data_IF_225057949791
#
_entry.id   IF_225057949791
#
_cell.length_a   1.000
_cell.length_b   1.000
_cell.length_c   1.000
_cell.angle_alpha   90.00
_cell.angle_beta   90.00
_cell.angle_gamma   90.00
#
_symmetry.space_group_name_H-M   'P 1'
#
loop_
_entity.id
_entity.type
_entity.pdbx_description
1 polymer ?
#
# COMPACT_ATOMS: atom_id res chain seq x y z
N UNK A 1 58.35 -25.48 14.45
CA UNK A 1 57.55 -26.77 15.33
C UNK A 1 55.83 -25.49 14.82
N UNK A 2 55.04 -26.30 14.36
CA UNK A 2 53.60 -25.14 15.08
C UNK A 2 52.59 -26.34 15.35
N UNK A 3 51.67 -25.62 16.52
CA UNK A 3 50.99 -26.38 17.11
C UNK A 3 49.70 -26.82 16.74
N UNK A 4 49.33 -28.33 16.86
CA UNK A 4 48.24 -28.39 16.58
C UNK A 4 46.54 -27.89 17.22
N UNK A 5 45.66 -27.77 16.54
CA UNK A 5 44.53 -27.21 16.42
C UNK A 5 44.01 -28.70 17.75
N UNK A 6 42.95 -27.75 19.01
CA UNK A 6 42.25 -28.15 19.59
C UNK A 6 41.19 -29.33 19.21
N UNK A 7 40.56 -30.50 19.32
CA UNK A 7 39.54 -31.58 19.18
C UNK A 7 38.69 -31.14 20.04
N UNK A 8 37.33 -30.62 19.12
CA UNK A 8 36.19 -30.68 19.76
C UNK A 8 35.20 -32.07 19.68
N UNK A 9 35.07 -32.70 20.91
CA UNK A 9 33.84 -33.54 20.86
C UNK A 9 32.88 -33.04 21.12
N UNK A 10 31.35 -33.37 20.07
CA UNK A 10 30.33 -33.57 20.61
C UNK A 10 30.17 -34.11 21.22
N UNK A 11 28.85 -34.20 22.16
CA UNK A 11 28.04 -34.81 23.04
C UNK A 11 26.78 -34.37 22.98
N UNK A 12 26.11 -35.91 21.99
CA UNK A 12 24.71 -36.07 21.60
C UNK A 12 24.09 -36.45 22.86
N UNK A 13 23.44 -35.43 23.76
CA UNK A 13 22.22 -35.57 24.89
C UNK A 13 20.97 -35.86 24.63
N UNK A 14 20.25 -36.79 24.57
CA UNK A 14 18.86 -37.75 24.55
C UNK A 14 17.96 -36.99 25.55
N UNK A 15 17.38 -36.29 25.06
CA UNK A 15 16.08 -36.00 25.48
C UNK A 15 14.95 -36.60 25.78
N UNK A 16 14.37 -37.13 27.21
CA UNK A 16 13.35 -37.99 27.71
C UNK A 16 12.03 -37.53 26.79
N UNK A 17 11.09 -37.91 26.74
CA UNK A 17 9.87 -37.65 25.93
C UNK A 17 8.71 -37.63 27.38
N UNK A 18 8.16 -36.29 27.16
CA UNK A 18 7.07 -36.37 28.25
C UNK A 18 5.54 -36.75 27.87
N UNK A 19 4.98 -37.56 28.74
CA UNK A 19 3.62 -38.04 28.54
C UNK A 19 2.78 -37.19 28.00
N UNK A 20 1.46 -37.71 27.41
CA UNK A 20 0.34 -37.59 26.75
C UNK A 20 -0.55 -37.23 27.82
N UNK A 21 -1.33 -36.00 27.68
CA UNK A 21 -2.56 -36.32 28.31
C UNK A 21 -3.97 -37.06 27.91
N UNK A 22 -4.58 -37.77 29.06
CA UNK A 22 -5.44 -38.55 28.38
C UNK A 22 -7.03 -37.96 28.19
N UNK A 23 -7.96 -38.31 27.73
CA UNK A 23 -9.17 -37.79 27.75
C UNK A 23 -10.19 -38.04 28.46
N UNK A 24 -10.55 -36.60 28.94
CA UNK A 24 -11.68 -36.43 29.83
C UNK A 24 -12.87 -36.81 29.20
N UNK A 25 -14.29 -37.15 29.62
CA UNK A 25 -15.28 -37.94 29.67
C UNK A 25 -16.65 -36.31 29.55
N UNK A 26 -17.48 -36.46 28.83
CA UNK A 26 -18.46 -35.74 28.38
C UNK A 26 -19.18 -36.42 30.38
N UNK A 27 -19.59 -34.89 30.23
CA UNK A 27 -20.80 -34.85 31.31
C UNK A 27 -22.17 -33.95 30.72
N UNK A 28 -23.17 -35.01 31.29
CA UNK A 28 -24.59 -34.73 30.35
C UNK A 28 -24.61 -32.84 31.15
N UNK A 29 -26.54 -32.94 30.53
CA UNK A 29 -26.58 -30.98 30.52
C UNK A 29 -27.83 -30.77 31.43
N UNK A 30 -27.32 -29.52 31.66
CA UNK A 30 -28.48 -28.87 32.47
C UNK A 30 -29.61 -27.65 31.24
N UNK A 31 -30.58 -27.96 31.78
CA UNK A 31 -32.08 -26.70 31.19
C UNK A 31 -31.57 -25.51 30.98
N UNK A 32 -32.42 -25.03 29.89
CA UNK A 32 -33.24 -24.02 29.18
C UNK A 32 -32.88 -22.61 30.10
N UNK A 33 -32.98 -21.34 29.57
CA UNK A 33 -33.92 -20.36 29.85
C UNK A 33 -33.72 -19.60 28.18
N UNK A 34 -35.08 -19.60 28.39
CA UNK A 34 -35.70 -18.75 26.86
C UNK A 34 -35.34 -16.90 26.81
N UNK A 35 -35.33 -17.10 25.80
CA UNK A 35 -34.94 -15.16 25.37
C UNK A 35 -35.90 -15.36 23.97
N UNK A 36 -36.62 -14.04 24.10
CA UNK A 36 -37.74 -14.00 23.20
C UNK A 36 -37.52 -13.51 21.85
N UNK A 37 -38.83 -14.14 20.99
CA UNK A 37 -38.55 -13.75 19.56
C UNK A 37 -38.23 -12.88 18.77
N UNK A 38 -37.62 -12.54 18.06
CA UNK A 38 -37.93 -11.26 16.96
C UNK A 38 -39.23 -11.16 15.76
N UNK A 39 -39.55 -10.91 15.48
CA UNK A 39 -40.88 -10.51 14.79
C UNK A 39 -40.66 -10.95 13.36
N UNK A 40 -41.66 -11.47 12.90
CA UNK A 40 -41.78 -12.67 11.41
C UNK A 40 -41.63 -11.03 10.43
N UNK A 41 -41.14 -11.78 9.41
CA UNK A 41 -41.01 -11.18 7.72
C UNK A 41 -42.02 -11.61 6.71
N UNK A 42 -42.81 -10.99 6.54
CA UNK A 42 -44.03 -11.79 5.56
C UNK A 42 -43.86 -11.82 4.10
N UNK A 43 -43.38 -12.75 3.92
CA UNK A 43 -43.56 -13.54 2.39
C UNK A 43 -44.58 -13.43 1.56
N UNK A 44 -44.84 -12.55 0.22
CA UNK A 44 -45.69 -12.54 -0.68
C UNK A 44 -46.30 -13.77 -1.05
N UNK A 45 -47.66 -13.80 -1.88
CA UNK A 45 -47.95 -15.18 -2.26
C UNK A 45 -47.43 -15.43 -3.81
N UNK A 46 -46.89 -16.60 -3.85
CA UNK A 46 -46.49 -17.72 -5.00
C UNK A 46 -47.73 -17.01 -6.08
N UNK A 47 -47.77 -16.50 -7.30
CA UNK A 47 -48.13 -16.82 -7.94
C UNK A 47 -47.88 -17.81 -9.34
N UNK A 48 -48.83 -18.52 -9.69
CA UNK A 48 -49.10 -19.56 -11.08
C UNK A 48 -48.04 -20.26 -11.52
N UNK A 49 -48.43 -21.59 -11.19
CA UNK A 49 -47.81 -22.68 -11.84
C UNK A 49 -48.28 -22.54 -13.51
N UNK A 50 -47.08 -22.32 -14.35
CA UNK A 50 -46.92 -22.78 -15.76
C UNK A 50 -47.16 -23.94 -16.37
N UNK A 51 -48.07 -23.66 -17.31
CA UNK A 51 -48.72 -25.16 -17.98
C UNK A 51 -47.77 -26.48 -18.32
N UNK A 52 -48.01 -27.66 -17.49
CA UNK A 52 -47.09 -28.53 -18.08
C UNK A 52 -47.07 -28.96 -19.75
N UNK A 53 -47.71 -27.95 -20.52
CA UNK A 53 -47.71 -27.89 -21.97
C UNK A 53 -46.40 -27.52 -22.88
N UNK A 54 -45.90 -26.61 -22.37
CA UNK A 54 -45.00 -25.52 -22.73
C UNK A 54 -44.18 -26.31 -23.06
N UNK A 55 -43.79 -27.10 -22.07
CA UNK A 55 -41.96 -28.24 -21.51
C UNK A 55 -41.95 -28.94 -22.62
N UNK A 56 -43.23 -29.66 -23.07
CA UNK A 56 -43.27 -30.79 -24.03
C UNK A 56 -42.80 -30.29 -25.35
N UNK A 57 -43.33 -28.61 -25.69
CA UNK A 57 -42.73 -28.48 -27.56
C UNK A 57 -41.52 -28.09 -27.38
N UNK A 58 -40.90 -27.55 -26.07
CA UNK A 58 -39.31 -27.28 -26.37
C UNK A 58 -38.78 -28.46 -26.73
N UNK A 59 -39.07 -29.68 -25.71
CA UNK A 59 -38.32 -30.80 -26.14
C UNK A 59 -38.73 -31.43 -27.48
N UNK A 60 -39.26 -31.46 -28.77
CA UNK A 60 -39.57 -31.89 -29.65
C UNK A 60 -38.62 -31.03 -31.16
N UNK A 61 -38.41 -29.74 -30.73
CA UNK A 61 -37.93 -29.02 -31.44
C UNK A 61 -35.96 -29.03 -31.34
N UNK A 62 -35.80 -30.30 -30.45
CA UNK A 62 -34.06 -30.23 -30.38
C UNK A 62 -33.41 -31.45 -30.82
N UNK A 63 -34.72 -31.44 -31.72
CA UNK A 63 -33.77 -33.68 -32.54
C UNK A 63 -33.46 -33.51 -33.80
N UNK A 64 -33.36 -32.96 -34.46
CA UNK A 64 -33.08 -32.60 -35.94
C UNK A 64 -31.56 -31.85 -36.20
N UNK A 65 -30.24 -31.73 -36.02
CA UNK A 65 -29.31 -31.74 -37.10
C UNK A 65 -28.24 -32.12 -36.08
N UNK A 66 -27.34 -33.46 -36.48
CA UNK A 66 -26.52 -34.27 -36.37
C UNK A 66 -25.82 -34.10 -37.69
N UNK A 67 -25.19 -32.86 -38.08
CA UNK A 67 -23.72 -32.92 -39.27
C UNK A 67 -22.86 -32.10 -38.56
N UNK A 68 -21.40 -32.58 -38.84
CA UNK A 68 -19.99 -32.37 -38.20
C UNK A 68 -20.01 -30.78 -38.40
N UNK A 69 -19.55 -30.44 -37.51
CA UNK A 69 -19.30 -28.92 -37.21
C UNK A 69 -17.99 -29.12 -36.08
N UNK A 70 -17.17 -28.51 -35.25
CA UNK A 70 -16.38 -28.50 -34.57
C UNK A 70 -17.10 -27.51 -34.04
N UNK A 71 -17.90 -27.74 -32.63
CA UNK A 71 -18.79 -26.76 -32.18
C UNK A 71 -17.34 -25.96 -31.27
N UNK A 72 -16.75 -25.03 -31.62
CA UNK A 72 -16.57 -23.70 -31.08
C UNK A 72 -17.28 -23.28 -30.23
N UNK A 73 -16.90 -23.80 -28.68
CA UNK A 73 -17.69 -23.71 -27.84
C UNK A 73 -17.50 -21.56 -27.41
N UNK A 74 -18.45 -21.12 -27.46
CA UNK A 74 -18.23 -19.40 -27.40
C UNK A 74 -18.28 -19.45 -26.35
N UNK A 75 -17.01 -19.53 -25.06
CA UNK A 75 -17.24 -20.04 -23.51
C UNK A 75 -17.29 -17.71 -23.20
N UNK A 76 -18.92 -17.71 -23.11
CA UNK A 76 -19.19 -16.36 -22.35
C UNK A 76 -18.57 -16.55 -21.48
N UNK A 77 -17.18 -15.44 -22.04
CA UNK A 77 -16.13 -15.28 -20.04
C UNK A 77 -14.91 -15.19 -20.94
N UNK A 78 -14.54 -15.15 -21.76
CA UNK A 78 -13.11 -14.59 -22.76
C UNK A 78 -12.72 -13.77 -22.33
N UNK A 79 -11.71 -13.61 -21.55
CA UNK A 79 -11.04 -12.27 -20.54
C UNK A 79 -10.98 -11.48 -21.89
N UNK A 80 -11.90 -10.36 -22.13
CA UNK A 80 -11.66 -9.03 -22.73
C UNK A 80 -10.63 -8.25 -22.62
N UNK A 81 -10.44 -8.06 -23.41
CA UNK A 81 -8.72 -7.09 -23.17
C UNK A 81 -9.50 -5.54 -23.21
N UNK A 82 -9.85 -4.90 -21.55
CA UNK A 82 -9.88 -4.09 -20.84
C UNK A 82 -8.45 -3.60 -20.46
N UNK A 83 -8.25 -1.69 -20.70
CA UNK A 83 -7.33 -1.87 -20.35
C UNK A 83 -6.55 -1.80 -18.96
N UNK A 84 -8.32 -1.23 -18.26
CA UNK A 84 -8.19 -1.19 -16.98
C UNK A 84 -7.59 0.37 -16.44
N UNK A 85 -6.91 1.11 -17.36
CA UNK A 85 -6.45 2.51 -17.15
C UNK A 85 -6.70 3.68 -16.87
N UNK A 86 -6.92 4.44 -16.05
CA UNK A 86 -7.44 5.43 -15.62
C UNK A 86 -6.96 6.79 -16.88
N UNK A 87 -7.72 7.50 -17.41
CA UNK A 87 -7.23 8.60 -18.82
C UNK A 87 -6.92 10.15 -18.26
N UNK A 88 -7.30 9.55 -16.37
CA UNK A 88 -6.98 11.14 -16.08
C UNK A 88 -5.67 10.70 -15.43
N UNK A 89 -4.84 10.00 -15.37
CA UNK A 89 -3.42 9.67 -14.56
C UNK A 89 -2.87 9.54 -16.07
N UNK A 90 -2.15 10.84 -16.25
CA UNK A 90 -1.00 11.28 -16.95
C UNK A 90 0.57 11.54 -16.15
N UNK A 91 1.42 11.88 -17.43
CA UNK A 91 2.82 12.94 -16.75
C UNK A 91 2.42 14.21 -16.41
N UNK A 92 1.32 14.68 -17.06
CA UNK A 92 1.05 16.27 -17.51
C UNK A 92 0.13 16.19 -15.64
N UNK A 93 -0.42 15.41 -15.03
CA UNK A 93 -1.42 15.58 -14.28
C UNK A 93 -0.69 15.31 -13.33
N UNK A 94 0.44 14.62 -13.20
CA UNK A 94 1.38 14.43 -12.25
C UNK A 94 2.29 15.07 -11.83
N UNK A 95 2.27 15.71 -9.94
CA UNK A 95 3.09 16.18 -9.78
C UNK A 95 4.58 16.43 -9.29
N UNK A 96 5.39 16.55 -10.34
CA UNK A 96 7.24 16.49 -9.88
C UNK A 96 7.61 17.30 -8.50
N UNK A 97 8.13 16.54 -7.97
CA UNK A 97 9.08 16.89 -6.39
C UNK A 97 10.72 15.93 -6.31
N UNK A 98 11.17 16.96 -5.46
CA UNK A 98 12.82 16.08 -5.35
C UNK A 98 12.39 14.45 -4.99
N UNK A 99 11.25 14.05 -4.08
CA UNK A 99 10.99 12.54 -3.46
C UNK A 99 10.58 11.92 -4.81
N UNK A 100 10.10 12.25 -5.90
CA UNK A 100 9.66 11.27 -6.71
C UNK A 100 9.82 12.29 -8.42
N UNK A 101 11.21 12.88 -8.62
CA UNK A 101 11.46 13.03 -9.89
C UNK A 101 12.29 11.79 -10.78
N UNK A 102 12.98 10.89 -9.97
CA UNK A 102 13.61 10.04 -10.46
C UNK A 102 12.33 8.68 -10.85
N UNK A 103 11.43 8.53 -10.16
CA UNK A 103 10.29 7.17 -10.48
C UNK A 103 9.81 8.22 -11.59
N UNK A 104 9.49 9.51 -11.86
CA UNK A 104 8.85 10.16 -13.17
C UNK A 104 10.13 9.90 -14.08
N UNK A 105 10.92 9.82 -13.64
CA UNK A 105 12.05 10.02 -15.22
C UNK A 105 12.33 8.40 -15.40
N UNK A 106 12.30 7.43 -14.43
CA UNK A 106 12.14 6.53 -15.17
C UNK A 106 11.14 5.86 -15.64
N UNK A 107 9.97 6.03 -15.14
CA UNK A 107 8.65 6.27 -15.66
C UNK A 107 8.46 6.55 -17.14
N UNK A 108 8.86 7.99 -17.59
CA UNK A 108 8.92 8.62 -18.95
C UNK A 108 10.10 7.82 -19.72
N UNK A 109 11.24 7.31 -19.28
CA UNK A 109 11.93 6.90 -20.22
C UNK A 109 11.45 5.33 -20.74
N UNK A 110 10.81 4.22 -19.66
CA UNK A 110 10.05 3.01 -20.17
C UNK A 110 9.10 3.46 -21.02
N UNK A 111 8.36 4.68 -20.82
CA UNK A 111 6.75 4.94 -21.81
C UNK A 111 7.77 4.81 -23.29
N UNK A 112 9.00 5.75 -23.38
CA UNK A 112 9.57 6.09 -24.57
C UNK A 112 10.67 4.58 -24.97
N UNK A 113 10.55 3.81 -24.59
CA UNK A 113 11.59 2.42 -24.59
C UNK A 113 10.86 1.40 -24.00
N UNK A 114 9.51 0.88 -24.54
CA UNK A 114 9.60 -0.12 -23.83
C UNK A 114 9.98 -1.05 -23.99
N UNK A 115 9.93 -2.27 -22.98
CA UNK A 115 10.90 -3.64 -22.85
C UNK A 115 12.56 -3.70 -23.03
N UNK A 116 12.78 -2.56 -22.73
CA UNK A 116 14.59 -2.09 -22.90
C UNK A 116 15.03 -2.76 -21.58
N UNK A 117 15.85 -2.22 -20.81
CA UNK A 117 16.85 -1.58 -20.30
C UNK A 117 16.12 -1.96 -18.74
N UNK A 118 14.46 -1.28 -18.78
CA UNK A 118 14.13 -1.15 -17.14
C UNK A 118 13.04 -2.10 -17.37
N UNK A 119 13.29 -3.42 -17.24
CA UNK A 119 12.15 -4.21 -17.05
C UNK A 119 12.67 -5.24 -16.44
N UNK A 120 11.66 -5.62 -15.18
CA UNK A 120 10.66 -5.01 -14.86
C UNK A 120 10.64 -3.26 -14.54
N UNK A 121 9.82 -2.07 -14.15
CA UNK A 121 9.96 -1.27 -13.69
C UNK A 121 9.26 -1.08 -12.67
N UNK A 122 9.98 -1.13 -11.43
CA UNK A 122 9.71 -1.82 -9.93
C UNK A 122 9.58 -0.48 -8.87
N UNK A 123 8.07 0.38 -8.61
CA UNK A 123 7.75 1.40 -8.06
C UNK A 123 7.53 1.20 -6.76
N UNK A 124 8.26 1.35 -5.81
CA UNK A 124 7.73 1.23 -4.05
C UNK A 124 7.85 2.57 -3.68
N UNK A 125 7.41 2.29 -2.33
CA UNK A 125 7.10 3.63 -1.24
C UNK A 125 5.57 3.41 -0.39
N UNK A 126 5.79 3.82 0.56
CA UNK A 126 4.64 3.85 1.62
C UNK A 126 3.09 4.33 0.44
N UNK A 127 2.16 4.46 1.13
CA UNK A 127 0.68 4.52 0.99
C UNK A 127 -0.03 5.64 -0.04
N UNK A 128 -0.35 6.10 -0.65
CA UNK A 128 -0.60 7.15 -1.30
C UNK A 128 0.04 8.31 -1.42
N UNK A 129 1.37 7.73 -2.65
CA UNK A 129 2.69 8.25 -2.77
C UNK A 129 2.49 9.12 -4.50
N UNK A 130 1.46 7.93 -5.49
CA UNK A 130 1.41 8.55 -6.20
C UNK A 130 1.94 7.33 -7.40
N UNK A 131 2.14 6.39 -6.58
CA UNK A 131 2.93 4.75 -7.36
C UNK A 131 1.83 4.56 -8.44
N UNK A 132 0.67 4.28 -8.59
CA UNK A 132 -0.50 3.58 -8.77
C UNK A 132 -0.98 5.03 -9.82
N UNK A 133 -0.66 6.49 -10.00
CA UNK A 133 -0.51 7.30 -10.64
C UNK A 133 0.47 7.25 -11.81
N UNK A 134 1.80 6.95 -11.58
CA UNK A 134 3.19 6.83 -12.71
C UNK A 134 2.86 5.79 -13.54
N UNK A 135 2.31 4.61 -12.62
CA UNK A 135 1.88 3.37 -13.60
C UNK A 135 0.85 3.42 -14.66
N UNK A 136 -0.51 4.24 -14.51
CA UNK A 136 -1.39 4.81 -14.71
C UNK A 136 -0.58 5.95 -16.18
N UNK A 137 0.45 6.51 -15.50
CA UNK A 137 0.48 7.65 -16.61
C UNK A 137 1.19 6.51 -18.00
N UNK A 138 2.69 5.74 -17.52
CA UNK A 138 2.82 5.11 -18.25
C UNK A 138 2.58 4.35 -19.17
N UNK A 139 1.32 3.38 -18.46
CA UNK A 139 -0.07 2.37 -19.45
C UNK A 139 -0.34 3.61 -20.38
N UNK A 140 -0.93 4.89 -20.11
CA UNK A 140 -1.63 5.50 -20.95
C UNK A 140 -0.51 5.80 -22.22
N UNK A 141 0.98 6.62 -21.87
CA UNK A 141 1.37 6.77 -22.54
C UNK A 141 2.11 6.34 -23.76
N UNK A 142 1.74 4.20 -22.98
CA UNK A 142 2.26 3.40 -24.25
C UNK A 142 0.92 3.05 -24.95
N UNK A 143 -0.20 3.09 -24.54
CA UNK A 143 -1.40 2.91 -25.16
C UNK A 143 -1.90 3.96 -26.47
N UNK A 144 -1.33 5.24 -25.87
CA UNK A 144 -1.37 6.41 -26.93
C UNK A 144 0.02 6.36 -28.42
N UNK A 145 0.89 5.63 -27.95
CA UNK A 145 2.05 5.68 -28.82
C UNK A 145 1.54 4.36 -30.49
N UNK A 146 1.22 3.24 -29.49
CA UNK A 146 0.72 2.12 -30.86
C UNK A 146 -0.90 2.19 -30.77
N UNK A 147 -1.40 2.11 -31.93
CA UNK A 147 -2.70 1.48 -32.22
C UNK A 147 -2.47 0.08 -32.09
N UNK A 148 -3.77 -0.28 -30.99
CA UNK A 148 -3.56 -1.28 -30.59
C UNK A 148 -2.84 -2.16 -29.40
N UNK A 149 -2.27 -1.50 -29.13
CA UNK A 149 -1.47 -1.83 -28.27
C UNK A 149 -2.31 -2.46 -26.97
N UNK A 150 -1.95 -3.58 -26.72
CA UNK A 150 -2.27 -4.50 -25.56
C UNK A 150 -1.80 -4.15 -23.90
N UNK A 151 -2.62 -3.27 -23.42
CA UNK A 151 -1.85 -2.75 -22.40
C UNK A 151 -3.20 -3.07 -21.07
N UNK A 152 -2.70 -3.87 -19.96
CA UNK A 152 -3.24 -4.49 -18.95
C UNK A 152 -3.00 -4.11 -17.76
N UNK A 153 -3.87 -3.09 -16.84
CA UNK A 153 -3.52 -3.08 -15.70
C UNK A 153 -4.95 -3.33 -14.81
N UNK A 154 -3.98 -3.65 -13.76
CA UNK A 154 -4.44 -4.72 -12.91
C UNK A 154 -3.88 -4.52 -11.28
N UNK A 155 -4.55 -4.94 -10.29
CA UNK A 155 -4.33 -4.98 -8.90
C UNK A 155 -3.85 -6.60 -9.02
N UNK A 156 -3.26 -6.85 -8.18
CA UNK A 156 -2.58 -8.55 -7.98
C UNK A 156 -3.42 -8.75 -7.46
N UNK A 157 -4.89 -8.87 -6.55
CA UNK A 157 -5.53 -9.18 -5.77
C UNK A 157 -6.66 -9.84 -7.71
N UNK A 158 -6.75 -9.29 -8.38
CA UNK A 158 -7.48 -9.81 -9.93
C UNK A 158 -6.89 -10.75 -10.49
N UNK A 159 -5.77 -10.06 -10.78
CA UNK A 159 -4.72 -11.65 -11.34
C UNK A 159 -5.21 -13.56 -10.69
N UNK A 160 -4.97 -13.13 -9.18
CA UNK A 160 -5.47 -14.14 -8.42
C UNK A 160 -7.06 -14.64 -8.69
N UNK A 161 -7.61 -13.45 -8.69
CA UNK A 161 -9.10 -13.92 -8.91
C UNK A 161 -9.57 -14.73 -10.11
N UNK A 162 -9.02 -13.85 -11.14
CA UNK A 162 -9.11 -14.59 -12.91
C UNK A 162 -8.48 -15.66 -13.07
N UNK A 163 -6.98 -16.15 -12.50
CA UNK A 163 -6.62 -17.78 -12.08
C UNK A 163 -7.15 -19.28 -11.58
N UNK A 164 -8.15 -18.33 -10.64
CA UNK A 164 -9.11 -18.95 -10.09
C UNK A 164 -10.14 -19.56 -10.73
N UNK A 165 -10.69 -18.32 -10.82
CA UNK A 165 -11.94 -18.64 -12.18
C UNK A 165 -11.45 -19.56 -13.05
N UNK A 166 -10.22 -19.12 -13.58
CA UNK A 166 -9.80 -19.85 -15.19
C UNK A 166 -9.87 -21.19 -14.25
N UNK A 167 -8.98 -21.72 -13.33
CA UNK A 167 -9.15 -23.11 -12.89
C UNK A 167 -10.31 -23.72 -12.57
N UNK A 168 -11.24 -22.84 -12.23
CA UNK A 168 -12.51 -23.61 -11.91
C UNK A 168 -13.20 -23.93 -13.24
N UNK A 169 -13.05 -23.07 -14.13
CA UNK A 169 -13.80 -23.41 -15.67
C UNK A 169 -13.11 -24.16 -16.39
N UNK A 170 -12.03 -24.65 -16.40
CA UNK A 170 -10.86 -25.96 -16.93
C UNK A 170 -9.92 -24.58 -18.06
N UNK A 171 -10.37 -23.19 -17.67
CA UNK A 171 -9.90 -22.40 -18.94
C UNK A 171 -8.54 -21.46 -18.51
N UNK A 172 -7.66 -23.15 -18.18
CA UNK A 172 -5.93 -21.79 -17.25
C UNK A 172 -5.47 -21.75 -19.27
N UNK A 173 -5.48 -22.55 -19.86
CA UNK A 173 -4.96 -21.79 -20.93
C UNK A 173 -5.28 -20.69 -21.31
N UNK A 174 -6.37 -20.54 -21.29
CA UNK A 174 -7.09 -19.34 -21.99
C UNK A 174 -6.58 -17.96 -20.94
N UNK A 175 -6.18 -18.34 -20.07
CA UNK A 175 -5.32 -17.48 -18.76
C UNK A 175 -4.29 -17.11 -19.48
N UNK A 176 -3.37 -17.73 -19.70
CA UNK A 176 -2.27 -17.93 -19.62
C UNK A 176 -2.04 -17.65 -21.28
N UNK A 177 -2.27 -18.03 -22.35
CA UNK A 177 -2.51 -17.01 -23.36
C UNK A 177 -3.12 -15.39 -23.54
N UNK A 178 -3.94 -15.08 -22.30
CA UNK A 178 -4.67 -13.61 -22.52
C UNK A 178 -3.17 -12.88 -21.70
N UNK A 179 -2.84 -13.10 -20.52
CA UNK A 179 -1.90 -12.63 -20.06
C UNK A 179 -0.40 -12.43 -20.66
N UNK A 180 0.20 -13.48 -21.14
CA UNK A 180 1.26 -13.32 -22.05
C UNK A 180 1.32 -13.08 -23.71
N UNK A 181 0.11 -12.33 -24.34
CA UNK A 181 -0.19 -11.99 -25.15
C UNK A 181 -0.52 -10.55 -25.08
N UNK A 182 0.06 -9.84 -24.18
CA UNK A 182 -0.32 -8.31 -23.91
C UNK A 182 1.65 -7.71 -24.09
N UNK A 183 1.30 -6.36 -24.28
CA UNK A 183 2.87 -5.46 -24.64
C UNK A 183 2.67 -5.16 -23.78
N UNK A 184 2.30 -4.29 -22.28
CA UNK A 184 2.55 -4.21 -21.53
C UNK A 184 1.34 -4.50 -20.53
N UNK A 185 2.12 -5.32 -18.95
CA UNK A 185 1.32 -5.67 -18.07
C UNK A 185 1.55 -4.66 -16.84
N UNK A 186 0.53 -3.96 -16.47
CA UNK A 186 1.28 -3.21 -15.04
C UNK A 186 0.39 -3.94 -13.84
N UNK A 187 0.70 -4.48 -12.73
CA UNK A 187 0.61 -4.72 -11.93
C UNK A 187 0.78 -4.35 -10.65
N UNK A 188 -0.37 -3.89 -9.82
CA UNK A 188 -0.72 -2.72 -8.54
C UNK A 188 -0.14 -3.52 -7.75
N UNK A 189 0.28 -3.41 -6.21
CA UNK A 189 0.36 -3.48 -5.14
C UNK A 189 0.37 -5.61 -5.49
N UNK A 190 1.94 -5.44 -5.77
CA UNK A 190 2.14 -7.04 -5.62
C UNK A 190 2.76 -8.08 -4.54
N UNK A 191 2.36 -6.93 -3.54
CA UNK A 191 2.34 -7.59 -2.00
C UNK A 191 1.41 -8.33 -1.35
N UNK A 192 0.03 -8.29 -2.33
CA UNK A 192 -0.89 -9.28 -1.87
C UNK A 192 -0.91 -10.30 -2.53
N UNK A 193 -0.05 -11.26 -3.14
CA UNK A 193 0.15 -12.14 -3.96
C UNK A 193 0.97 -13.10 -2.60
N UNK A 194 1.09 -12.13 -1.31
CA UNK A 194 1.96 -12.95 -0.18
C UNK A 194 0.86 -14.09 0.48
N UNK A 195 1.76 -15.33 0.18
CA UNK A 195 0.85 -16.64 1.22
C UNK A 195 0.13 -17.36 0.41
N UNK A 196 0.38 -17.21 -1.61
CA UNK A 196 -0.71 -17.60 -2.09
C UNK A 196 -0.10 -18.32 -2.78
N UNK A 197 0.70 -19.38 -2.78
CA UNK A 197 1.88 -20.42 -3.70
C UNK A 197 2.02 -20.11 -4.71
N UNK A 198 0.26 -21.08 -5.35
CA UNK A 198 -0.26 -21.50 -6.84
C UNK A 198 -0.64 -20.07 -7.26
N UNK A 199 -1.01 -18.76 -7.23
CA UNK A 199 -0.64 -17.77 -7.75
C UNK A 199 0.49 -16.87 -8.10
N UNK A 200 1.81 -17.19 -7.09
CA UNK A 200 2.95 -16.97 -7.18
C UNK A 200 3.51 -17.59 -8.12
N UNK A 201 3.21 -19.05 -8.33
CA UNK A 201 3.51 -20.00 -9.46
C UNK A 201 3.68 -19.58 -10.92
N UNK A 202 2.24 -19.50 -10.63
CA UNK A 202 1.45 -19.03 -12.13
C UNK A 202 2.19 -17.43 -12.63
N UNK A 203 2.13 -16.70 -11.99
CA UNK A 203 2.90 -15.37 -11.91
C UNK A 203 4.21 -15.06 -12.36
N UNK A 204 5.11 -16.20 -11.57
CA UNK A 204 6.27 -16.32 -11.96
C UNK A 204 6.54 -17.03 -13.48
N UNK A 205 5.76 -17.68 -13.98
CA UNK A 205 5.73 -18.28 -15.39
C UNK A 205 5.39 -17.39 -16.16
N UNK A 206 4.36 -16.36 -15.76
CA UNK A 206 4.17 -15.21 -16.93
C UNK A 206 4.68 -14.35 -16.92
N UNK A 207 5.16 -14.00 -15.70
CA UNK A 207 6.61 -12.86 -15.48
C UNK A 207 7.66 -13.39 -16.47
N UNK A 208 8.14 -14.85 -16.65
CA UNK A 208 9.38 -15.31 -17.10
C UNK A 208 9.04 -15.02 -18.81
N UNK A 209 7.49 -15.42 -19.30
CA UNK A 209 7.04 -15.15 -20.71
C UNK A 209 7.08 -14.31 -21.07
N UNK A 210 6.95 -12.96 -20.29
CA UNK A 210 6.53 -11.46 -20.83
C UNK A 210 8.34 -10.66 -20.65
N UNK A 211 9.34 -11.37 -20.04
CA UNK A 211 10.22 -10.61 -19.86
C UNK A 211 10.95 -11.50 -20.89
N UNK A 212 11.08 -12.20 -21.22
CA UNK A 212 11.62 -13.24 -22.90
C UNK A 212 10.67 -12.69 -23.89
N UNK A 213 9.81 -12.40 -24.03
CA UNK A 213 8.88 -11.71 -25.24
C UNK A 213 9.43 -10.01 -25.29
N UNK A 214 10.11 -9.88 -24.74
CA UNK A 214 10.42 -8.15 -24.10
C UNK A 214 9.20 -7.62 -24.20
N UNK A 215 8.33 -8.07 -23.53
CA UNK A 215 6.67 -7.12 -23.05
C UNK A 215 7.38 -6.10 -21.73
N UNK A 216 6.86 -5.16 -22.00
CA UNK A 216 7.10 -4.22 -20.89
C UNK A 216 6.18 -4.46 -19.38
N UNK A 217 6.91 -5.21 -18.47
CA UNK A 217 5.96 -4.58 -17.25
C UNK A 217 6.51 -4.00 -16.26
N UNK A 218 5.59 -3.38 -15.57
CA UNK A 218 5.49 -2.13 -14.36
C UNK A 218 4.89 -2.56 -12.97
N UNK A 219 5.58 -2.73 -11.87
CA UNK A 219 4.72 -3.33 -10.61
C UNK A 219 5.27 -2.62 -9.79
N UNK A 220 3.91 -2.65 -9.12
CA UNK A 220 4.32 -1.34 -7.68
C UNK A 220 4.52 -2.47 -6.23
N UNK A 221 4.97 -1.54 -5.11
CA UNK A 221 4.58 -2.11 -4.08
C UNK A 221 4.36 -1.03 -2.64
N UNK A 222 4.19 -1.60 -1.58
CA UNK A 222 4.28 -0.67 -0.07
C UNK A 222 5.41 -0.66 0.16
N UNK A 223 6.71 -1.60 -0.24
CA UNK A 223 7.80 -1.52 0.14
C UNK A 223 8.85 -2.56 -0.95
N UNK A 224 10.05 -2.17 -0.36
CA UNK A 224 11.07 -2.99 -1.33
C UNK A 224 11.30 -4.31 -1.07
N UNK A 225 11.30 -4.98 -2.80
CA UNK A 225 11.59 -5.92 -3.00
C UNK A 225 11.70 -7.12 -2.37
N UNK A 226 13.07 -7.80 -1.81
CA UNK A 226 13.35 -8.53 -0.57
C UNK A 226 13.08 -7.42 0.92
N UNK A 227 12.12 -6.96 1.19
CA UNK A 227 11.00 -6.81 2.51
C UNK A 227 9.42 -7.71 2.07
N UNK A 228 9.19 -7.80 1.56
CA UNK A 228 8.09 -8.25 1.08
C UNK A 228 7.97 -9.51 1.80
N UNK A 229 7.54 -9.52 3.29
CA UNK A 229 7.17 -11.09 3.56
C UNK A 229 6.31 -12.26 2.49
N UNK A 230 6.05 -13.20 2.93
CA UNK A 230 5.43 -14.59 2.08
C UNK A 230 5.37 -14.80 0.35
N UNK A 231 6.15 -13.48 0.22
CA UNK A 231 6.45 -13.64 -1.86
C UNK A 231 8.12 -14.69 -1.68
N UNK A 232 7.74 -15.47 -2.53
CA UNK A 232 8.72 -16.29 -2.76
C UNK A 232 10.54 -15.73 -3.13
N UNK A 233 11.21 -16.06 -3.36
CA UNK A 233 12.52 -15.21 -3.35
C UNK A 233 12.88 -15.64 -4.44
N UNK A 234 11.97 -16.35 -5.53
CA UNK A 234 12.75 -16.53 -6.94
C UNK A 234 11.65 -15.09 -7.22
N UNK A 235 11.05 -14.62 -7.18
CA UNK A 235 9.59 -13.81 -7.47
C UNK A 235 10.68 -12.39 -7.13
N UNK A 236 10.50 -12.55 -5.69
CA UNK A 236 12.19 -11.57 -5.42
C UNK A 236 12.82 -11.11 -6.18
N UNK A 237 13.61 -11.81 -6.70
CA UNK A 237 14.79 -11.91 -7.14
C UNK A 237 14.72 -11.18 -8.64
N UNK A 238 13.51 -12.06 -9.62
CA UNK A 238 12.95 -10.89 -10.87
C UNK A 238 12.89 -9.31 -10.52
N UNK A 239 11.99 -9.19 -9.73
CA UNK A 239 11.42 -7.89 -9.09
C UNK A 239 12.71 -7.06 -9.47
N UNK A 240 13.58 -7.67 -8.97
CA UNK A 240 14.90 -6.77 -8.39
C UNK A 240 15.98 -6.58 -9.76
N UNK A 241 15.17 -7.56 -10.72
CA UNK A 241 16.19 -7.46 -12.08
C UNK A 241 16.48 -6.17 -12.73
N UNK A 242 14.86 -5.76 -13.16
CA UNK A 242 15.44 -4.55 -13.99
C UNK A 242 15.44 -2.98 -12.87
N UNK A 243 15.01 -2.16 -12.39
CA UNK A 243 14.79 -0.93 -12.35
C UNK A 243 13.99 -0.71 -11.23
N UNK A 244 14.42 -0.66 -9.59
CA UNK A 244 13.93 -0.64 -9.01
C UNK A 244 14.00 0.91 -8.26
N UNK A 245 12.64 1.76 -8.30
CA UNK A 245 12.65 2.93 -7.80
C UNK A 245 11.71 2.81 -6.26
N UNK A 246 12.40 3.99 -5.52
CA UNK A 246 11.63 4.69 -4.12
C UNK A 246 10.96 6.06 -5.05
N UNK A 247 9.39 5.74 -3.94
CA UNK A 247 8.64 6.90 -3.89
C UNK A 247 8.62 7.63 -2.49
N UNK A 248 9.14 8.42 -2.25
CA UNK A 248 9.49 8.74 -0.92
C UNK A 248 7.75 10.60 -0.98
N UNK A 249 7.94 10.49 0.50
CA UNK A 249 6.65 11.63 0.84
C UNK A 249 7.41 12.92 0.50
N UNK A 250 6.02 13.72 -0.07
CA UNK A 250 6.69 15.00 -0.78
C UNK A 250 6.91 15.80 0.30
N UNK A 251 8.02 16.87 -0.50
CA UNK A 251 8.32 18.10 1.07
C UNK A 251 7.13 19.33 0.57
N UNK A 252 6.98 19.88 1.11
CA UNK A 252 6.00 20.64 1.58
C UNK A 252 5.73 21.43 0.44
N UNK A 253 6.78 22.14 -0.43
CA UNK A 253 6.24 22.67 -1.90
C UNK A 253 5.63 21.90 -2.77
N UNK A 254 6.22 20.62 -2.57
CA UNK A 254 5.26 19.64 -3.40
C UNK A 254 3.94 19.49 -2.84
N UNK A 255 3.67 19.59 -1.89
CA UNK A 255 2.73 18.55 -1.42
C UNK A 255 1.62 20.38 -1.78
N UNK A 256 2.41 21.52 -1.63
CA UNK A 256 1.19 22.90 -2.04
C UNK A 256 1.00 22.81 -3.19
N UNK A 257 2.35 22.01 -4.42
CA UNK A 257 2.15 22.02 -5.73
C UNK A 257 1.12 21.38 -6.15
N UNK A 258 0.73 20.58 -5.48
CA UNK A 258 -0.60 19.13 -5.87
C UNK A 258 -1.81 19.47 -5.24
N UNK A 259 -1.91 20.49 -4.19
CA UNK A 259 -2.94 20.99 -3.96
C UNK A 259 -3.75 21.52 -4.52
N UNK A 260 -2.57 23.20 -5.02
CA UNK A 260 -2.83 23.65 -6.38
C UNK A 260 -3.53 23.01 -7.60
N UNK A 261 -2.58 22.11 -7.87
CA UNK A 261 -3.00 21.31 -9.21
C UNK A 261 -3.92 20.52 -9.28
N UNK A 262 -4.74 20.05 -7.78
CA UNK A 262 -5.84 19.80 -7.72
C UNK A 262 -6.96 20.37 -7.60
N UNK A 263 -6.97 21.83 -7.00
CA UNK A 263 -7.96 22.66 -6.78
C UNK A 263 -7.84 23.04 -8.20
N UNK A 264 -7.44 23.54 -9.04
CA UNK A 264 -7.70 23.77 -10.57
C UNK A 264 -8.35 23.10 -11.26
N UNK A 265 -7.56 21.60 -11.09
CA UNK A 265 -8.75 20.41 -12.01
C UNK A 265 -9.99 20.46 -11.77
N UNK A 266 -10.06 21.22 -10.29
CA UNK A 266 -11.88 20.93 -9.71
C UNK A 266 -12.20 22.22 -10.25
N UNK A 267 -11.66 23.36 -10.62
CA UNK A 267 -12.33 24.61 -11.36
C UNK A 267 -12.82 24.95 -9.87
N UNK A 268 -12.05 25.11 -8.40
CA UNK A 268 -12.06 25.91 -7.54
C UNK A 268 -10.83 27.15 -7.26
N UNK A 269 -10.86 27.86 -6.99
CA UNK A 269 -10.12 29.03 -6.38
C UNK A 269 -9.73 28.63 -5.17
N UNK A 270 -8.47 27.94 -5.01
CA UNK A 270 -7.88 28.07 -3.78
C UNK A 270 -6.77 29.12 -3.25
N UNK A 271 -7.07 29.78 -2.33
CA UNK A 271 -5.44 30.89 -2.23
C UNK A 271 -4.08 30.37 -1.52
N UNK A 272 -2.95 30.38 -2.58
CA UNK A 272 -2.07 30.00 -2.00
C UNK A 272 -1.10 29.55 -0.61
N UNK A 273 -1.71 30.87 0.78
CA UNK A 273 -1.89 30.69 1.85
C UNK A 273 -2.66 29.79 2.63
N UNK A 274 -3.88 29.18 1.79
CA UNK A 274 -4.68 28.36 2.70
C UNK A 274 -4.17 26.83 1.92
N UNK A 275 -3.66 26.62 0.42
CA UNK A 275 -2.78 25.41 0.35
C UNK A 275 -2.16 25.51 0.94
N UNK A 276 -1.37 26.03 1.21
CA UNK A 276 0.50 26.14 2.42
C UNK A 276 -0.03 25.82 3.69
N UNK A 277 -1.30 26.33 4.12
CA UNK A 277 -1.70 25.92 5.54
C UNK A 277 -2.21 24.19 5.88
N UNK A 278 -3.12 23.99 4.66
CA UNK A 278 -3.67 22.39 4.57
C UNK A 278 -1.94 21.25 4.62
N UNK A 279 -1.20 21.78 3.39
CA UNK A 279 0.19 21.13 3.42
C UNK A 279 1.07 20.86 4.51
N UNK A 280 1.21 22.24 5.28
CA UNK A 280 1.47 22.41 6.71
C UNK A 280 1.27 21.45 7.93
N UNK A 281 0.01 21.24 7.80
CA UNK A 281 -1.02 20.41 8.71
C UNK A 281 -1.36 19.08 8.51
N UNK A 282 -1.24 18.49 7.11
CA UNK A 282 -1.03 17.33 6.88
C UNK A 282 -0.32 16.60 5.82
N UNK A 283 0.78 15.94 6.51
CA UNK A 283 2.16 15.58 6.25
C UNK A 283 1.78 14.05 5.85
N UNK A 284 1.22 13.21 5.72
CA UNK A 284 1.28 11.90 6.00
C UNK A 284 1.32 11.05 4.38
N UNK A 285 0.52 11.43 3.61
CA UNK A 285 0.67 11.17 2.22
C UNK A 285 -0.12 11.57 0.99
N UNK A 286 -0.54 12.03 -0.02
CA UNK A 286 -1.24 12.60 -1.13
C UNK A 286 -2.37 12.21 -0.88
N UNK A 287 -2.81 10.59 -0.67
CA UNK A 287 -3.88 10.44 -0.56
C UNK A 287 -4.94 11.11 0.50
N UNK A 288 -4.48 11.48 1.83
CA UNK A 288 -5.09 12.18 3.00
C UNK A 288 -5.18 13.46 2.15
N UNK A 289 -3.77 14.22 1.60
CA UNK A 289 -4.01 15.43 1.13
C UNK A 289 -4.54 16.03 0.58
N UNK A 290 -5.00 15.11 -0.63
CA UNK A 290 -6.21 15.10 -1.10
C UNK A 290 -7.78 14.88 -0.60
N UNK A 291 -8.25 13.87 0.31
CA UNK A 291 -9.01 13.90 0.85
C UNK A 291 -9.34 15.22 1.35
N UNK A 292 -8.25 15.62 2.21
CA UNK A 292 -8.72 17.00 2.83
C UNK A 292 -9.26 17.92 1.96
N UNK A 293 -8.57 18.38 0.30
CA UNK A 293 -8.94 19.35 -0.28
C UNK A 293 -10.36 18.93 -0.92
N UNK A 294 -10.79 17.64 -0.76
CA UNK A 294 -12.05 17.85 -1.60
C UNK A 294 -13.31 17.62 0.03
N UNK A 295 -13.39 17.37 0.94
CA UNK A 295 -13.74 17.99 1.84
C UNK A 295 -13.91 19.72 2.00
N UNK A 296 -12.74 20.17 2.05
CA UNK A 296 -12.95 21.70 2.26
C UNK A 296 -13.76 22.07 0.88
N UNK A 297 -13.28 22.02 -0.28
CA UNK A 297 -14.24 22.24 -1.47
C UNK A 297 -15.86 21.93 -1.24
N UNK A 298 -15.98 20.46 -1.00
CA UNK A 298 -17.25 19.93 -0.75
C UNK A 298 -18.28 21.66 0.42
N UNK A 299 -17.71 21.12 1.60
CA UNK A 299 -17.68 22.21 2.56
C UNK A 299 -18.22 23.73 2.30
N UNK A 300 -17.14 23.99 1.01
CA UNK A 300 -17.47 25.14 0.77
C UNK A 300 -18.69 26.17 -0.65
N UNK A 301 -18.49 24.28 -1.31
CA UNK A 301 -20.02 24.39 -1.86
C UNK A 301 -21.30 24.38 -0.83
N UNK A 302 -21.12 23.70 -0.38
CA UNK A 302 -22.57 23.32 0.95
C UNK A 302 -23.11 24.79 1.21
N UNK A 303 -21.89 25.35 2.30
CA UNK A 303 -21.91 26.92 2.94
C UNK A 303 -21.86 27.97 2.07
N UNK A 304 -21.77 27.59 0.56
CA UNK A 304 -21.48 28.71 0.05
C UNK A 304 -20.43 29.76 0.50
N UNK A 305 -19.58 29.37 1.03
CA UNK A 305 -18.42 30.01 1.94
C UNK A 305 -17.03 30.20 0.80
N UNK A 306 -16.79 31.22 0.81
CA UNK A 306 -14.86 31.21 0.27
C UNK A 306 -14.46 30.72 1.06
N UNK A 307 -13.09 30.06 0.32
CA UNK A 307 -12.15 29.20 1.13
C UNK A 307 -10.76 29.92 1.75
N UNK A 308 -11.21 30.17 3.27
CA UNK A 308 -10.25 31.22 3.74
C UNK A 308 -9.50 29.64 5.25
N UNK A 309 -8.00 30.25 5.78
CA UNK A 309 -7.52 29.41 6.42
C UNK A 309 -8.12 29.37 7.56
N UNK A 310 -9.43 30.22 7.91
CA UNK A 310 -10.30 29.82 9.64
C UNK A 310 -11.56 29.06 8.78
N UNK A 311 -11.79 28.95 7.83
CA UNK A 311 -13.11 28.27 7.04
C UNK A 311 -12.02 26.91 6.66
N UNK A 312 -11.25 26.92 6.74
CA UNK A 312 -10.74 25.02 6.65
C UNK A 312 -10.07 24.65 7.89
N UNK A 313 -9.95 25.70 8.99
CA UNK A 313 -9.80 25.43 10.10
C UNK A 313 -10.76 24.40 10.81
N UNK A 314 -12.12 24.87 10.29
CA UNK A 314 -13.40 24.74 10.82
C UNK A 314 -13.79 23.30 10.21
N UNK A 315 -13.50 23.44 8.82
CA UNK A 315 -14.14 22.10 8.06
C UNK A 315 -13.21 20.90 8.34
N UNK A 316 -11.74 21.26 8.55
CA UNK A 316 -10.90 20.13 8.94
C UNK A 316 -10.50 19.95 10.53
N UNK A 317 -11.43 20.51 11.28
CA UNK A 317 -11.17 20.53 13.05
C UNK A 317 -10.89 18.85 13.25
N UNK A 318 -11.83 17.82 12.81
CA UNK A 318 -11.93 16.90 13.15
C UNK A 318 -11.06 15.89 13.00
N UNK A 319 -10.47 16.06 11.89
CA UNK A 319 -9.43 15.15 10.98
C UNK A 319 -7.95 15.91 11.95
N UNK A 320 -7.91 17.20 12.11
CA UNK A 320 -6.48 17.81 13.11
C UNK A 320 -6.74 17.14 13.81
N UNK A 321 -7.76 17.26 14.88
CA UNK A 321 -7.34 16.53 15.99
C UNK A 321 -7.53 15.20 16.37
N UNK A 322 -7.88 14.54 15.34
CA UNK A 322 -6.93 12.94 15.05
C UNK A 322 -5.68 12.56 14.76
N UNK A 323 -5.07 13.60 14.02
CA UNK A 323 -3.86 13.62 13.72
C UNK A 323 -2.41 13.91 14.71
N UNK A 324 -3.63 15.42 15.46
CA UNK A 324 -3.21 15.86 17.32
C UNK A 324 -2.84 14.39 17.77
N UNK A 325 -3.87 13.69 18.07
CA UNK A 325 -4.22 12.58 18.93
C UNK A 325 -3.22 11.28 18.83
N UNK A 326 -2.79 11.24 17.30
CA UNK A 326 -1.64 9.87 16.67
C UNK A 326 -0.38 10.23 16.75
N UNK A 327 0.20 12.00 16.97
CA UNK A 327 1.10 12.24 16.80
C UNK A 327 1.46 12.76 18.16
N UNK A 328 0.70 12.25 19.52
CA UNK A 328 0.92 13.28 21.02
C UNK A 328 2.30 12.40 21.22
N UNK A 329 3.19 13.36 22.09
CA UNK A 329 4.54 13.21 23.03
C UNK A 329 4.40 11.59 23.28
N UNK A 330 3.43 11.29 24.00
CA UNK A 330 3.84 9.48 24.31
C UNK A 330 3.39 8.45 23.57
N UNK A 331 2.70 9.11 22.10
CA UNK A 331 3.13 7.83 21.50
C UNK A 331 4.64 7.92 20.93
N UNK A 332 5.13 9.41 20.61
CA UNK A 332 6.57 9.29 20.00
C UNK A 332 7.70 8.78 20.93
N UNK A 333 7.13 9.17 22.40
CA UNK A 333 8.10 8.26 23.31
C UNK A 333 7.77 7.28 22.94
N UNK A 334 7.11 6.04 23.13
CA UNK A 334 6.64 4.70 22.82
C UNK A 334 7.26 4.25 21.55
N UNK A 335 7.15 4.90 20.48
CA UNK A 335 7.63 4.20 19.19
C UNK A 335 9.01 4.98 19.20
N UNK A 336 10.13 5.83 19.69
CA UNK A 336 11.34 5.82 19.96
C UNK A 336 11.76 4.73 21.07
N UNK A 337 10.98 4.38 21.95
CA UNK A 337 11.59 3.06 22.81
C UNK A 337 11.62 2.39 22.23
N UNK A 338 10.91 1.54 21.70
CA UNK A 338 9.92 0.91 21.09
C UNK A 338 11.29 0.42 19.58
N UNK A 339 11.55 1.05 18.70
CA UNK A 339 12.68 1.69 18.00
C UNK A 339 14.16 1.00 18.12
N UNK A 340 14.41 1.70 19.67
CA UNK A 340 15.62 1.61 20.11
C UNK A 340 16.12 0.66 21.27
N UNK A 341 14.82 -0.14 21.24
CA UNK A 341 14.49 -1.39 22.06
C UNK A 341 15.28 -0.79 23.58
N UNK A 342 15.00 0.22 24.31
CA UNK A 342 15.14 0.39 25.36
C UNK A 342 13.21 0.81 26.27
N UNK A 343 13.82 0.60 27.21
CA UNK A 343 12.33 0.96 28.04
C UNK A 343 11.56 2.54 27.94
N UNK A 344 10.81 2.44 28.46
CA UNK A 344 10.25 3.77 28.13
C UNK A 344 10.22 4.83 29.57
N UNK A 345 10.53 3.93 30.68
CA UNK A 345 11.05 4.46 32.00
C UNK A 345 12.51 5.28 31.87
N UNK A 346 13.31 4.25 30.75
CA UNK A 346 14.72 4.93 30.58
C UNK A 346 14.46 6.24 30.26
N UNK A 347 13.82 6.12 29.24
CA UNK A 347 13.78 7.13 27.86
C UNK A 347 13.35 8.63 29.03
N UNK A 348 12.20 8.45 30.19
CA UNK A 348 12.03 9.79 30.86
C UNK A 348 13.09 9.67 32.01
N UNK A 349 13.37 8.63 32.22
CA UNK A 349 14.78 8.41 33.40
C UNK A 349 16.06 9.72 33.35
N UNK A 350 16.39 10.23 34.32
CA UNK A 350 17.68 11.21 34.68
C UNK A 350 19.10 10.49 33.88
N UNK A 351 19.15 9.44 33.55
CA UNK A 351 20.57 8.37 32.85
C UNK A 351 21.01 9.15 31.97
N UNK A 352 22.13 9.30 31.95
CA UNK A 352 22.97 10.29 30.83
C UNK A 352 23.60 9.24 29.59
N UNK A 353 23.73 7.69 29.79
CA UNK A 353 24.29 7.12 28.94
C UNK A 353 24.06 7.26 27.51
N UNK A 354 25.32 7.31 26.50
CA UNK A 354 24.58 7.26 24.88
C UNK A 354 23.44 6.79 24.73
N UNK A 355 23.46 5.33 25.51
CA UNK A 355 21.87 4.37 25.07
C UNK A 355 20.85 5.08 25.12
N UNK A 356 20.67 5.87 26.01
CA UNK A 356 19.53 6.73 26.60
C UNK A 356 19.37 7.91 25.75
N UNK A 357 20.66 8.51 26.12
CA UNK A 357 20.39 9.99 25.43
C UNK A 357 19.99 10.21 24.33
N UNK A 358 20.73 9.53 23.40
CA UNK A 358 20.80 9.78 21.72
C UNK A 358 19.36 9.47 21.65
N UNK A 359 18.55 8.69 21.83
CA UNK A 359 16.92 8.41 21.34
C UNK A 359 16.13 9.09 22.26
N UNK A 360 16.40 9.90 23.70
CA UNK A 360 15.46 10.58 24.34
C UNK A 360 15.94 11.72 23.27
N UNK A 361 17.04 12.15 22.59
CA UNK A 361 17.37 13.51 22.17
C UNK A 361 16.26 13.08 20.72
N UNK A 362 16.52 12.44 19.77
CA UNK A 362 15.35 12.08 18.85
C UNK A 362 14.06 12.15 18.89
N UNK A 363 13.60 11.47 20.41
CA UNK A 363 12.51 11.51 20.48
C UNK A 363 12.31 13.02 20.84
N UNK A 364 12.77 13.97 21.92
CA UNK A 364 12.42 15.47 21.69
C UNK A 364 12.48 16.29 20.32
N UNK A 365 13.62 15.54 19.70
CA UNK A 365 13.32 16.68 18.58
C UNK A 365 11.98 16.29 17.39
N UNK A 366 12.00 14.95 17.67
CA UNK A 366 10.58 14.76 16.72
C UNK A 366 9.09 15.51 17.45
N UNK A 367 9.00 15.59 18.89
CA UNK A 367 8.10 15.73 19.60
C UNK A 367 8.20 17.40 19.00
N UNK A 368 9.26 18.27 18.70
CA UNK A 368 9.35 19.41 18.36
C UNK A 368 8.89 19.29 17.16
N UNK A 369 9.16 18.66 15.91
CA UNK A 369 8.92 18.86 14.45
C UNK A 369 7.29 18.16 14.43
N UNK A 370 7.22 17.27 15.13
CA UNK A 370 5.08 16.73 14.75
C UNK A 370 4.00 17.62 15.42
N UNK A 371 4.72 18.11 16.70
CA UNK A 371 3.52 18.37 17.48
C UNK A 371 3.82 19.65 17.98
N UNK A 372 2.37 20.66 18.41
CA UNK A 372 2.12 21.77 18.31
C UNK A 372 2.61 22.19 20.15
N UNK A 373 3.31 21.28 20.63
CA UNK A 373 3.75 21.49 21.80
C UNK A 373 5.25 22.61 21.98
N UNK A 374 4.90 23.24 22.98
CA UNK A 374 5.84 24.44 23.51
C UNK A 374 7.36 23.48 24.19
N UNK A 375 8.43 24.34 24.14
CA UNK A 375 9.93 23.52 24.89
C UNK A 375 9.53 23.01 25.86
N UNK A 376 8.75 24.21 27.12
CA UNK A 376 8.64 23.97 28.16
C UNK A 376 7.62 22.29 28.23
N UNK A 377 6.14 22.27 27.94
CA UNK A 377 5.90 20.94 27.49
C UNK A 377 6.13 19.51 27.21
N UNK A 378 7.18 20.08 26.17
CA UNK A 378 8.31 18.88 25.73
C UNK A 378 9.25 18.39 27.03
N UNK A 379 9.94 19.42 27.79
CA UNK A 379 10.14 19.09 28.73
C UNK A 379 9.82 18.70 29.98
N UNK A 380 8.60 18.68 29.80
CA UNK A 380 7.74 18.57 31.47
C UNK A 380 7.44 16.73 31.15
N UNK A 381 6.98 16.46 29.72
CA UNK A 381 6.97 15.42 29.24
C UNK A 381 8.29 14.31 29.27
N UNK A 382 8.98 14.69 29.17
CA UNK A 382 10.78 13.51 28.98
C UNK A 382 10.83 14.11 30.45
N UNK A 383 10.39 14.31 31.50
CA UNK A 383 10.59 14.03 33.16
C UNK A 383 11.24 15.16 33.82
N UNK A 384 10.30 16.38 33.13
CA UNK A 384 10.76 17.52 34.08
C UNK A 384 11.85 18.04 33.80
N UNK A 385 12.76 18.54 31.97
CA UNK A 385 13.32 18.91 31.75
C UNK A 385 13.18 19.97 31.27
N UNK A 386 14.21 20.93 31.44
CA UNK A 386 14.37 22.27 31.37
C UNK A 386 14.54 22.88 29.75
N UNK A 387 13.50 23.74 28.98
CA UNK A 387 13.52 23.66 27.61
C UNK A 387 14.34 24.32 26.90
N UNK A 388 15.74 24.62 27.54
CA UNK A 388 17.08 24.93 27.03
C UNK A 388 17.27 23.17 26.89
N UNK A 389 17.01 22.11 27.35
CA UNK A 389 17.57 20.74 27.65
C UNK A 389 17.01 20.47 26.22
N UNK A 390 15.72 20.76 25.71
CA UNK A 390 15.16 20.38 24.18
C UNK A 390 15.33 21.29 23.01
N UNK A 391 15.91 22.57 23.65
CA UNK A 391 16.27 22.72 22.44
C UNK A 391 17.80 22.78 22.15
N UNK A 392 18.66 22.06 22.97
CA UNK A 392 20.18 21.45 22.64
C UNK A 392 19.93 20.37 22.02
N UNK A 393 18.83 19.27 22.24
CA UNK A 393 18.53 18.07 21.77
C UNK A 393 18.14 18.43 20.30
N UNK A 394 17.14 19.02 19.85
CA UNK A 394 16.57 19.62 18.45
C UNK A 394 17.98 19.79 17.82
N UNK A 395 19.40 20.93 17.84
CA UNK A 395 20.15 21.16 17.66
C UNK A 395 21.00 20.08 17.40
N UNK A 396 21.17 19.13 18.61
CA UNK A 396 22.38 17.98 18.08
C UNK A 396 22.08 17.46 17.48
N UNK A 397 20.71 16.74 17.60
CA UNK A 397 19.93 16.18 16.40
C UNK A 397 19.92 16.17 15.23
N UNK A 398 20.01 17.89 14.80
CA UNK A 398 20.31 18.47 13.21
C UNK A 398 21.57 18.12 12.39
N UNK A 399 22.38 18.93 13.64
CA UNK A 399 23.81 18.30 13.59
C UNK A 399 24.11 16.81 13.55
N UNK A 400 23.61 15.77 14.00
CA UNK A 400 24.47 14.50 13.54
C UNK A 400 23.58 13.64 12.98
N UNK A 401 22.49 14.29 12.19
CA UNK A 401 21.83 13.82 10.70
C UNK A 401 22.66 14.51 9.39
N UNK A 402 23.08 15.61 9.84
CA UNK A 402 24.36 16.16 8.85
C UNK A 402 25.82 15.14 8.75
N UNK A 403 25.69 14.77 10.24
CA UNK A 403 27.66 14.02 10.21
C UNK A 403 27.14 12.35 10.16
N UNK A 404 26.45 11.97 10.29
CA UNK A 404 26.32 10.10 10.48
C UNK A 404 24.75 10.21 9.44
N UNK A 405 24.81 8.87 8.81
CA UNK A 405 23.93 8.32 7.82
C UNK A 405 23.08 7.34 8.72
N UNK A 406 23.52 6.78 9.67
CA UNK A 406 22.42 6.04 10.63
C UNK A 406 21.62 6.70 11.14
N UNK A 407 22.08 7.96 12.05
CA UNK A 407 20.91 8.84 12.51
C UNK A 407 20.26 9.46 11.60
N UNK A 408 20.77 9.57 10.49
CA UNK A 408 19.44 10.07 9.05
C UNK A 408 18.78 8.91 9.15
N UNK A 409 18.88 8.13 8.42
CA UNK A 409 18.16 7.13 8.43
C UNK A 409 17.38 6.54 9.27
N UNK A 410 17.92 6.58 11.20
CA UNK A 410 16.53 6.15 11.95
C UNK A 410 16.18 7.01 11.73
N UNK A 411 16.20 8.78 12.08
CA UNK A 411 14.81 10.29 12.53
C UNK A 411 13.71 9.80 10.67
N UNK A 412 14.33 9.18 9.40
CA UNK A 412 13.40 9.62 8.49
C UNK A 412 12.62 8.22 8.72
N UNK A 413 13.12 6.90 9.24
CA UNK A 413 12.19 5.58 9.83
C UNK A 413 11.29 6.17 10.79
N UNK A 414 11.96 6.72 12.12
CA UNK A 414 11.18 7.09 12.81
C UNK A 414 9.70 7.95 12.44
N UNK A 415 9.95 9.31 11.82
CA UNK A 415 9.38 9.45 11.54
C UNK A 415 8.12 9.37 10.25
N UNK A 416 8.32 8.06 9.64
CA UNK A 416 7.82 7.86 8.94
C UNK A 416 6.86 7.16 9.40
N UNK A 417 7.17 6.09 10.46
CA UNK A 417 6.37 5.12 11.98
C UNK A 417 5.24 6.02 12.30
N UNK A 418 5.61 7.26 12.49
CA UNK A 418 4.90 8.37 13.47
C UNK A 418 4.00 8.99 12.00
N UNK A 419 4.00 9.19 11.39
CA UNK A 419 3.15 9.79 10.78
C UNK A 419 2.21 9.14 9.62
N UNK A 420 2.77 7.51 9.33
CA UNK A 420 1.60 6.85 8.88
C UNK A 420 1.13 5.89 8.97
#
# INVERSE_FOLDING_TARGET
SPAKPPKVVLAVGSRRAAPSPQPRELGNPVSAARSPAAPAVQVPPRGDVADEREIDQLREEGTNQRRGGERQVQVEGSLKHSSGLNPNFTFETFVEGKSNQLARAASRQVSENPGGAYNPLFLYGGVGLGKTHLMHAVGNALATRRENARVVYLHSERFVADMVKALQLNAINDFKRFYRSVDALLIDDIQFFAGKERSQEEFFHTFNALLEGGQQMILTSDRYPKEISGVEERLKSRFGWGLTVAIEPPELETRVAILMKKADQAKVDLPHDAAFFIAQKIRSNVRELEGALKKVIADSHFMGKTITQDFIRESLKDLLALQDKQVGVDNIQRTVAEYYKIKLSDLLSKRRSRSVARPRQVAMALAKELTNHSLPEIGDAFGGRDHTTVLHACRKVKSLQEESSDIREDYKNLLRLLTS
#
